data_IF_787740197898
#
_entry.id   IF_787740197898
#
_cell.length_a   1.000
_cell.length_b   1.000
_cell.length_c   1.000
_cell.angle_alpha   90.00
_cell.angle_beta   90.00
_cell.angle_gamma   90.00
#
_symmetry.space_group_name_H-M   'P 1'
#
loop_
_entity.id
_entity.type
_entity.pdbx_description
1 polymer ?
#
# COMPACT_ATOMS: atom_id res chain seq x y z
N UNK A 1 35.40 5.61 16.57
CA UNK A 1 33.71 5.78 16.42
C UNK A 1 32.97 5.35 14.97
N UNK A 2 32.81 4.11 14.69
CA UNK A 2 32.80 3.93 13.28
C UNK A 2 31.41 3.82 13.14
N UNK A 3 31.40 4.65 12.09
CA UNK A 3 29.84 4.90 11.42
C UNK A 3 29.56 3.93 11.04
N UNK A 4 28.73 3.24 11.68
CA UNK A 4 27.47 2.11 11.29
C UNK A 4 26.57 2.76 10.38
N UNK A 5 27.12 2.92 9.00
CA UNK A 5 26.41 2.78 7.63
C UNK A 5 25.12 1.69 7.76
N UNK A 6 23.82 2.34 8.01
CA UNK A 6 22.88 1.10 7.97
C UNK A 6 22.80 0.29 6.38
N UNK A 7 23.01 -1.36 5.86
CA UNK A 7 23.04 -1.32 4.46
C UNK A 7 21.66 -0.59 4.03
N UNK A 8 22.13 -0.25 2.76
CA UNK A 8 21.35 0.69 1.89
C UNK A 8 19.62 0.18 1.42
N UNK A 9 19.43 -1.17 1.88
CA UNK A 9 18.13 -1.81 2.01
C UNK A 9 17.14 -1.03 3.68
N UNK A 10 18.32 -1.26 4.68
CA UNK A 10 17.69 -1.09 5.85
C UNK A 10 17.20 0.39 5.81
N UNK A 11 17.72 1.75 5.24
CA UNK A 11 17.93 2.98 5.38
C UNK A 11 16.64 3.32 4.40
N UNK A 12 16.43 2.64 3.24
CA UNK A 12 15.20 2.60 2.49
C UNK A 12 13.98 1.98 2.91
N UNK A 13 13.92 1.05 3.51
CA UNK A 13 13.03 0.77 4.28
C UNK A 13 12.46 1.62 5.58
N UNK A 14 13.42 2.21 6.25
CA UNK A 14 12.71 3.11 7.63
C UNK A 14 12.63 4.35 6.72
N UNK A 15 12.70 5.24 5.69
CA UNK A 15 11.87 6.27 5.14
C UNK A 15 10.64 5.64 4.65
N UNK A 16 10.13 4.49 3.73
CA UNK A 16 8.99 4.04 3.01
C UNK A 16 7.92 3.43 4.71
N UNK A 17 8.77 3.22 5.58
CA UNK A 17 7.65 3.34 6.37
C UNK A 17 7.68 4.72 6.82
N UNK A 18 8.18 5.64 7.57
CA UNK A 18 8.00 7.03 7.69
C UNK A 18 7.13 7.93 6.76
N UNK A 19 7.49 7.73 5.50
CA UNK A 19 6.56 8.30 4.14
C UNK A 19 4.99 7.56 4.50
N UNK A 20 5.07 6.28 4.76
CA UNK A 20 3.75 5.18 4.92
C UNK A 20 2.56 6.18 5.81
N UNK A 21 3.51 6.13 7.17
CA UNK A 21 2.64 6.67 8.31
C UNK A 21 2.53 8.10 8.19
N UNK A 22 3.13 8.75 7.60
CA UNK A 22 2.74 10.42 7.23
C UNK A 22 1.78 10.93 6.54
N UNK A 23 1.73 9.97 5.56
CA UNK A 23 0.29 9.41 4.52
C UNK A 23 -1.05 9.24 5.24
N UNK A 24 -0.65 8.51 5.95
CA UNK A 24 -1.85 7.53 6.69
C UNK A 24 -2.39 8.83 8.10
N UNK A 25 -1.26 9.79 8.53
CA UNK A 25 -1.31 11.05 9.07
C UNK A 25 -1.94 12.06 8.52
N UNK A 26 -1.99 12.22 7.13
CA UNK A 26 -2.48 12.86 6.39
C UNK A 26 -3.98 13.00 6.34
N UNK A 27 -4.68 11.73 5.47
CA UNK A 27 -5.73 11.37 5.50
C UNK A 27 -6.51 11.28 6.66
N UNK A 28 -5.77 10.91 8.10
CA UNK A 28 -6.56 10.87 9.35
C UNK A 28 -7.12 12.73 9.55
N UNK A 29 -6.09 13.76 9.01
CA UNK A 29 -6.69 14.91 9.66
C UNK A 29 -7.97 15.22 9.25
N UNK A 30 -8.40 14.78 7.87
CA UNK A 30 -9.40 14.58 7.02
C UNK A 30 -10.59 14.36 7.70
N UNK A 31 -10.48 13.68 9.24
CA UNK A 31 -11.59 12.80 9.72
C UNK A 31 -11.89 13.01 11.39
N UNK A 32 -12.74 12.70 11.80
CA UNK A 32 -12.61 13.42 12.91
C UNK A 32 -11.60 12.57 14.18
N UNK A 33 -10.78 13.48 14.72
CA UNK A 33 -9.66 12.99 15.91
C UNK A 33 -10.04 11.69 16.50
N UNK A 34 -11.18 11.04 17.11
CA UNK A 34 -11.42 10.01 17.34
C UNK A 34 -11.34 8.78 16.35
N UNK A 35 -11.56 9.15 15.44
CA UNK A 35 -11.11 7.80 14.11
C UNK A 35 -9.67 8.03 14.05
N UNK A 36 -8.33 8.70 14.32
CA UNK A 36 -7.30 8.71 13.79
C UNK A 36 -6.37 7.33 14.41
N UNK A 37 -6.71 6.35 15.70
CA UNK A 37 -6.39 5.20 15.57
C UNK A 37 -6.92 4.30 14.82
N UNK A 38 -7.90 4.37 14.66
CA UNK A 38 -8.58 3.39 13.09
C UNK A 38 -7.63 3.29 11.71
N UNK A 39 -7.68 4.94 11.36
CA UNK A 39 -7.45 5.17 9.94
C UNK A 39 -5.70 4.90 10.11
N UNK A 40 -5.37 5.32 10.93
CA UNK A 40 -3.59 4.36 11.47
C UNK A 40 -3.73 2.69 11.56
N UNK A 41 -4.80 2.39 12.35
CA UNK A 41 -4.28 0.74 11.84
C UNK A 41 -4.88 0.08 10.47
N UNK A 42 -5.36 0.61 10.06
CA UNK A 42 -6.21 0.42 8.21
C UNK A 42 -4.76 0.64 7.51
N UNK A 43 -3.75 2.20 7.70
CA UNK A 43 -3.22 2.21 7.03
C UNK A 43 -1.85 1.22 7.06
N UNK A 44 -1.87 0.81 8.06
CA UNK A 44 -0.55 -0.38 8.51
C UNK A 44 -0.88 -1.69 8.21
N UNK A 45 -1.87 -2.23 8.13
CA UNK A 45 -2.42 -2.99 7.28
C UNK A 45 -2.59 -3.30 6.15
N UNK A 46 -2.84 -1.58 5.37
CA UNK A 46 -3.03 -2.30 3.74
C UNK A 46 -1.79 -1.91 3.48
N UNK A 47 -0.45 -1.51 4.34
CA UNK A 47 0.41 -1.27 4.15
C UNK A 47 1.75 -2.28 3.95
N UNK A 48 0.83 -3.22 4.94
CA UNK A 48 1.64 -4.79 5.27
C UNK A 48 1.03 -5.73 3.74
N UNK A 49 -0.13 -5.41 3.34
CA UNK A 49 -0.40 -6.33 2.53
C UNK A 49 0.25 -5.66 1.15
N UNK A 50 0.31 -4.81 0.76
CA UNK A 50 1.17 -3.99 -0.53
C UNK A 50 2.27 -4.49 -0.53
N UNK A 51 3.20 -4.86 0.55
CA UNK A 51 4.37 -5.25 0.95
C UNK A 51 4.63 -6.64 0.83
N UNK A 52 3.70 -7.66 1.23
CA UNK A 52 3.46 -8.97 1.10
C UNK A 52 3.06 -9.74 -0.42
N UNK A 53 2.61 -8.16 -0.80
CA UNK A 53 2.22 -8.71 -2.69
C UNK A 53 3.29 -8.94 -3.58
N UNK A 54 4.20 -9.23 -3.08
CA UNK A 54 5.88 -9.59 -4.31
C UNK A 54 5.52 -9.96 -5.66
N UNK A 55 4.27 -11.20 -5.77
CA UNK A 55 3.56 -11.82 -6.87
C UNK A 55 3.16 -10.77 -7.99
N UNK A 56 2.76 -9.37 -7.51
CA UNK A 56 1.79 -8.78 -8.80
C UNK A 56 2.72 -7.37 -8.69
N UNK A 57 4.29 -7.35 -8.10
CA UNK A 57 5.06 -6.41 -8.62
C UNK A 57 6.07 -6.77 -9.86
N UNK A 58 5.60 -6.08 -11.20
CA UNK A 58 6.71 -6.69 -12.43
C UNK A 58 8.10 -7.34 -11.98
N UNK A 59 8.09 -8.31 -12.16
CA UNK A 59 9.51 -9.26 -11.91
C UNK A 59 10.80 -8.22 -12.69
N UNK A 60 11.47 -8.08 -11.76
CA UNK A 60 13.11 -7.79 -11.73
C UNK A 60 13.85 -8.07 -12.12
N UNK A 61 15.13 -7.93 -13.16
CA UNK A 61 16.55 -9.00 -13.07
C UNK A 61 16.65 -9.02 -11.80
N UNK A 62 17.62 -9.79 -11.75
CA UNK A 62 18.61 -9.99 -10.82
C UNK A 62 19.90 -9.29 -10.72
N UNK A 63 20.31 -8.82 -9.56
CA UNK A 63 19.96 -8.80 -8.09
C UNK A 63 19.29 -8.10 -7.48
N UNK A 64 18.25 -7.48 -9.08
CA UNK A 64 17.29 -6.02 -8.26
C UNK A 64 15.74 -6.64 -7.54
N UNK A 65 15.84 -7.94 -7.78
CA UNK A 65 14.29 -8.59 -7.39
C UNK A 65 14.34 -9.09 -6.00
N UNK A 66 15.60 -10.09 -5.95
CA UNK A 66 15.94 -10.12 -4.37
C UNK A 66 16.26 -9.21 -3.56
N UNK A 67 16.98 -7.68 -3.80
CA UNK A 67 16.84 -6.22 -3.39
C UNK A 67 15.59 -5.92 -2.68
N UNK A 68 14.68 -6.18 -3.68
CA UNK A 68 13.53 -5.36 -3.52
C UNK A 68 12.70 -6.31 -2.47
N UNK A 69 12.92 -7.87 -2.26
CA UNK A 69 12.12 -8.83 -1.52
C UNK A 69 12.93 -8.21 -0.18
N UNK A 70 14.03 -7.82 -0.13
CA UNK A 70 14.33 -7.83 1.36
C UNK A 70 14.06 -6.59 1.96
N UNK A 71 14.01 -5.21 1.04
CA UNK A 71 13.64 -4.02 1.41
C UNK A 71 11.22 -4.67 1.73
N UNK A 72 10.90 -4.82 1.23
CA UNK A 72 9.50 -5.08 1.07
C UNK A 72 9.44 -6.36 2.47
N UNK A 73 9.89 -7.17 2.81
CA UNK A 73 9.99 -7.87 3.95
C UNK A 73 10.80 -6.64 5.37
N UNK A 74 11.54 -5.99 4.98
CA UNK A 74 12.17 -4.89 6.55
C UNK A 74 10.99 -4.55 6.44
N UNK A 75 10.39 -3.36 5.69
CA UNK A 75 9.25 -2.36 5.92
C UNK A 75 7.69 -3.25 6.37
N UNK A 76 7.63 -4.48 5.58
CA UNK A 76 6.37 -5.46 6.44
C UNK A 76 6.97 -5.62 8.02
N UNK A 77 7.71 -5.87 8.57
CA UNK A 77 9.00 -6.22 9.51
C UNK A 77 8.52 -4.63 10.29
N UNK A 78 8.75 -3.95 10.13
CA UNK A 78 8.77 -2.84 10.54
C UNK A 78 7.19 -2.12 11.19
N UNK A 79 6.16 -2.08 10.34
CA UNK A 79 4.73 -1.89 10.18
C UNK A 79 4.59 -2.73 11.48
N UNK A 80 4.85 -3.80 11.73
CA UNK A 80 4.37 -4.56 13.04
C UNK A 80 5.67 -4.29 13.96
N UNK A 81 6.40 -3.76 14.19
CA UNK A 81 6.94 -2.87 15.14
C UNK A 81 6.45 -2.48 16.37
N UNK A 82 6.86 -2.80 17.74
CA UNK A 82 5.52 -1.89 18.83
C UNK A 82 5.88 -0.50 18.70
N UNK A 83 6.87 -0.11 18.24
CA UNK A 83 6.92 1.41 18.00
C UNK A 83 5.66 1.91 16.91
N UNK A 84 5.59 1.54 16.45
CA UNK A 84 4.50 1.89 14.91
C UNK A 84 3.25 0.93 15.39
N UNK A 85 2.79 0.02 16.03
CA UNK A 85 1.74 -0.50 16.49
C UNK A 85 1.33 -0.17 17.59
N UNK A 86 2.08 0.87 18.49
CA UNK A 86 1.49 1.33 20.12
C UNK A 86 0.13 2.13 20.10
N UNK A 87 -0.76 1.94 20.50
CA UNK A 87 -2.02 2.44 20.68
C UNK A 87 -2.67 2.23 19.46
N UNK A 88 -2.59 1.25 18.73
CA UNK A 88 -3.90 1.02 17.91
C UNK A 88 -3.75 -0.73 17.62
N UNK A 89 -3.54 -1.64 18.81
CA UNK A 89 -3.53 -3.01 18.77
C UNK A 89 -4.51 -3.86 18.81
N UNK A 90 -5.46 -2.90 19.42
CA UNK A 90 -6.88 -2.93 19.42
C UNK A 90 -7.89 -2.97 18.21
N UNK A 91 -7.30 -2.27 17.66
CA UNK A 91 -8.04 -1.91 16.23
C UNK A 91 -7.47 -2.56 15.34
N UNK A 92 -5.80 -2.96 15.41
CA UNK A 92 -5.19 -4.14 14.61
C UNK A 92 -5.85 -5.67 14.91
N UNK A 93 -6.68 -5.96 16.12
CA UNK A 93 -6.99 -7.28 16.55
C UNK A 93 -8.56 -7.59 15.86
N UNK A 94 -9.71 -6.19 15.98
CA UNK A 94 -10.61 -6.22 14.78
C UNK A 94 -10.83 -6.64 13.89
N UNK A 95 -9.57 -5.48 13.06
CA UNK A 95 -9.13 -5.93 11.95
C UNK A 95 -8.95 -7.56 11.59
N UNK A 96 -8.13 -7.90 12.31
CA UNK A 96 -7.75 -9.24 12.26
C UNK A 96 -8.75 -10.69 12.34
N UNK A 97 -9.80 -10.18 13.33
CA UNK A 97 -10.65 -10.72 13.34
C UNK A 97 -11.95 -10.83 12.01
N UNK A 98 -12.30 -9.57 11.58
CA UNK A 98 -13.04 -9.20 10.02
C UNK A 98 -12.43 -10.03 9.70
N UNK A 99 -10.63 -9.82 9.20
CA UNK A 99 -9.99 -10.90 8.29
C UNK A 99 -10.02 -12.18 7.96
N UNK A 100 -10.06 -13.14 9.74
CA UNK A 100 -10.68 -14.54 9.22
C UNK A 100 -11.80 -15.00 8.96
N UNK A 101 -12.64 -13.65 9.12
CA UNK A 101 -14.07 -14.00 8.36
C UNK A 101 -14.49 -13.80 7.32
N UNK A 102 -13.60 -12.95 6.83
CA UNK A 102 -13.64 -12.74 5.28
C UNK A 102 -12.86 -13.78 4.25
N UNK A 103 -12.45 -14.94 4.76
CA UNK A 103 -11.46 -16.00 4.07
C UNK A 103 -9.97 -15.69 4.47
N UNK A 104 -9.76 -16.72 5.21
CA UNK A 104 -7.87 -16.58 5.50
C UNK A 104 -6.43 -16.82 4.68
N UNK A 105 -6.51 -16.84 3.35
CA UNK A 105 -5.79 -16.60 2.27
C UNK A 105 -5.21 -15.59 1.46
N UNK A 106 -4.52 -14.42 1.84
CA UNK A 106 -4.53 -12.90 1.39
C UNK A 106 -3.38 -12.79 0.94
N UNK A 107 -2.38 -13.71 1.09
CA UNK A 107 -0.64 -13.87 0.16
C UNK A 107 -0.92 -14.13 -1.17
N UNK A 108 -1.87 -14.80 -1.31
CA UNK A 108 -1.66 -15.29 -2.47
C UNK A 108 -2.87 -15.20 -3.31
N UNK A 109 -4.51 -14.78 -3.07
CA UNK A 109 -5.49 -14.87 -4.09
C UNK A 109 -5.32 -13.49 -4.21
N UNK A 110 -5.63 -13.09 -5.72
CA UNK A 110 -5.95 -11.59 -6.57
C UNK A 110 -7.32 -11.21 -5.97
N UNK A 111 -7.97 -11.69 -5.80
CA UNK A 111 -9.49 -11.50 -5.34
C UNK A 111 -9.29 -10.86 -3.67
N UNK A 112 -8.43 -11.38 -2.59
CA UNK A 112 -8.37 -11.17 -1.29
C UNK A 112 -8.20 -9.39 -1.48
N UNK A 113 -7.51 -8.72 -2.31
CA UNK A 113 -7.30 -7.26 -2.31
C UNK A 113 -8.96 -6.50 -2.30
N UNK A 114 -9.24 -6.89 -3.29
CA UNK A 114 -10.75 -6.14 -3.14
C UNK A 114 -11.88 -6.71 -1.70
N UNK A 115 -11.60 -7.42 -1.54
CA UNK A 115 -12.40 -8.07 0.40
C UNK A 115 -11.92 -7.25 1.01
N UNK A 116 -10.22 -7.19 1.18
CA UNK A 116 -9.89 -6.50 2.32
C UNK A 116 -9.85 -4.80 2.23
N UNK A 117 -10.02 -4.39 0.71
CA UNK A 117 -10.51 -2.80 0.82
C UNK A 117 -12.16 -2.77 1.09
N UNK A 118 -12.69 -3.71 1.09
CA UNK A 118 -14.21 -4.11 1.42
C UNK A 118 -14.42 -3.70 2.49
N UNK A 119 -13.42 -4.86 3.68
CA UNK A 119 -13.36 -4.71 4.60
C UNK A 119 -12.81 -3.94 5.82
N UNK A 120 -11.74 -2.72 5.14
CA UNK A 120 -11.17 -1.42 5.34
C UNK A 120 -12.09 -0.47 5.91
N UNK A 121 -12.87 -0.81 4.53
CA UNK A 121 -14.09 0.40 4.69
C UNK A 121 -15.44 0.33 5.36
N UNK A 122 -15.87 -1.42 5.52
CA UNK A 122 -16.44 -1.45 6.67
C UNK A 122 -16.28 -1.50 8.02
N UNK A 123 -15.26 -0.91 8.49
CA UNK A 123 -14.58 -1.54 9.67
C UNK A 123 -14.36 0.10 9.93
N UNK A 124 -14.18 1.09 9.60
CA UNK A 124 -13.59 2.22 9.12
C UNK A 124 -15.23 2.70 9.43
N UNK A 125 -16.69 2.68 8.67
CA UNK A 125 -17.84 2.65 8.76
C UNK A 125 -18.24 2.32 10.07
N UNK A 126 -18.32 0.99 11.01
CA UNK A 126 -18.37 0.83 11.65
C UNK A 126 -17.74 1.76 13.24
N UNK A 127 -16.77 2.09 13.04
CA UNK A 127 -16.24 3.15 13.86
C UNK A 127 -16.89 4.64 13.60
N UNK A 128 -17.02 5.35 12.86
CA UNK A 128 -17.80 6.01 12.60
C UNK A 128 -19.57 6.47 13.21
N UNK A 129 -19.87 5.06 12.80
CA UNK A 129 -20.82 4.72 13.05
C UNK A 129 -21.52 5.09 15.01
N UNK A 130 -20.23 4.23 15.36
CA UNK A 130 -20.07 4.80 16.88
C UNK A 130 -20.17 6.27 17.17
N UNK A 131 -19.71 7.04 16.58
CA UNK A 131 -19.56 8.15 16.81
C UNK A 131 -21.14 8.77 17.02
N UNK A 132 -21.68 9.99 17.86
CA UNK A 132 -22.99 10.84 17.53
C UNK A 132 -22.94 11.52 16.14
N UNK A 133 -23.94 11.17 16.13
CA UNK A 133 -24.54 11.79 14.74
C UNK A 133 -23.64 13.25 14.13
N UNK A 134 -23.71 14.04 14.87
CA UNK A 134 -22.70 15.39 14.74
C UNK A 134 -21.57 15.34 14.66
N UNK A 135 -21.24 14.82 14.81
CA UNK A 135 -19.81 13.90 14.74
C UNK A 135 -19.14 13.23 13.39
N UNK A 136 -20.34 12.38 12.98
CA UNK A 136 -19.96 11.15 11.76
C UNK A 136 -19.44 12.09 10.70
N UNK A 137 -18.66 11.51 9.85
CA UNK A 137 -17.50 12.10 8.78
C UNK A 137 -18.80 12.02 7.54
N UNK A 138 -18.75 12.31 6.46
CA UNK A 138 -20.19 12.56 5.18
C UNK A 138 -19.45 11.24 4.74
N UNK A 139 -21.17 10.98 4.54
CA UNK A 139 -21.15 9.69 3.38
C UNK A 139 -19.92 9.92 2.36
N UNK A 140 -19.51 8.35 2.17
CA UNK A 140 -18.37 7.92 1.30
C UNK A 140 -16.84 8.12 1.99
N UNK A 141 -16.28 8.95 3.35
CA UNK A 141 -15.45 9.03 3.29
C UNK A 141 -14.31 7.99 3.85
N UNK A 142 -15.28 6.82 4.04
CA UNK A 142 -13.95 5.70 4.42
C UNK A 142 -13.58 5.41 3.16
N UNK A 143 -14.57 5.53 2.09
CA UNK A 143 -13.98 4.56 1.12
C UNK A 143 -12.98 6.08 0.25
N UNK A 144 -12.88 7.34 0.25
CA UNK A 144 -12.30 7.84 0.24
C UNK A 144 -10.77 7.82 1.08
N UNK A 145 -10.89 7.51 2.28
CA UNK A 145 -9.43 7.24 2.70
C UNK A 145 -8.82 6.34 2.71
N UNK A 146 -9.38 5.21 2.11
CA UNK A 146 -9.04 3.90 2.25
C UNK A 146 -8.35 3.93 0.50
N UNK A 147 -8.96 4.36 -0.54
CA UNK A 147 -8.24 4.55 -1.83
C UNK A 147 -7.42 5.54 -1.76
N UNK A 148 -7.11 6.95 -0.64
CA UNK A 148 -6.28 7.58 -0.96
C UNK A 148 -4.89 7.29 -0.22
N UNK A 149 -5.15 6.16 1.22
CA UNK A 149 -3.97 5.40 1.62
C UNK A 149 -3.64 4.24 0.74
N UNK A 150 -4.07 3.44 -0.14
CA UNK A 150 -3.54 2.69 -1.08
C UNK A 150 -2.71 3.39 -1.73
N UNK A 151 -3.30 4.41 -2.50
CA UNK A 151 -2.46 4.87 -3.43
C UNK A 151 -1.51 5.44 -3.15
N UNK A 152 -1.23 6.12 -1.95
CA UNK A 152 -0.10 6.55 -1.22
C UNK A 152 1.19 5.64 -0.87
N UNK A 153 0.37 4.46 -0.56
CA UNK A 153 1.21 3.45 -0.34
C UNK A 153 1.80 2.97 -1.52
N UNK A 154 1.01 2.52 -2.30
CA UNK A 154 1.47 2.30 -3.81
C UNK A 154 2.69 3.18 -4.06
N UNK A 155 2.34 4.80 -4.35
CA UNK A 155 3.43 5.16 -4.46
C UNK A 155 4.72 5.48 -3.95
N UNK A 156 4.47 5.41 -2.48
CA UNK A 156 5.71 5.21 -2.14
C UNK A 156 6.43 3.77 -2.17
N UNK A 157 6.13 2.66 -1.96
CA UNK A 157 6.60 1.17 -2.38
C UNK A 157 7.69 1.53 -3.89
N UNK A 158 7.08 2.08 -4.88
CA UNK A 158 7.40 2.01 -6.13
C UNK A 158 7.07 1.28 -6.68
N UNK A 159 5.54 0.42 -6.69
CA UNK A 159 4.60 -0.56 -7.64
C UNK A 159 4.61 0.03 -9.16
N UNK A 160 4.42 1.31 -9.31
CA UNK A 160 4.04 1.98 -10.84
C UNK A 160 5.28 2.78 -11.36
N UNK A 161 6.20 3.51 -10.35
CA UNK A 161 7.49 3.72 -11.17
C UNK A 161 8.60 2.73 -11.57
N UNK A 162 8.87 1.78 -10.83
CA UNK A 162 9.69 0.62 -10.89
C UNK A 162 9.10 -0.02 -12.19
N UNK A 163 8.03 -0.25 -12.72
CA UNK A 163 7.33 -1.23 -13.49
C UNK A 163 7.66 -0.02 -15.14
N UNK A 164 7.61 1.39 -14.86
CA UNK A 164 7.33 2.28 -15.77
C UNK A 164 9.18 2.14 -16.24
N UNK A 165 9.78 2.27 -15.43
CA UNK A 165 11.34 2.17 -15.85
C UNK A 165 11.89 1.24 -16.37
N UNK A 166 10.75 -0.01 -16.86
CA UNK A 166 11.44 -1.29 -16.74
C UNK A 166 10.15 -1.90 -18.22
N UNK A 167 9.84 -1.14 -18.77
CA UNK A 167 8.88 -0.87 -19.50
C UNK A 167 9.24 -0.81 -20.79
N UNK A 168 9.21 -1.93 -21.85
CA UNK A 168 10.13 -1.55 -23.16
C UNK A 168 9.89 -0.35 -23.83
N UNK A 169 10.48 0.76 -24.55
CA UNK A 169 10.42 1.67 -24.86
C UNK A 169 9.05 1.57 -25.97
N UNK A 170 8.11 2.14 -26.05
CA UNK A 170 7.44 2.39 -26.97
C UNK A 170 7.87 2.01 -28.61
N UNK A 171 7.01 0.87 -29.16
CA UNK A 171 7.36 0.57 -30.56
C UNK A 171 7.47 1.46 -30.92
N UNK A 172 8.36 2.11 -32.01
CA UNK A 172 8.78 3.46 -32.46
C UNK A 172 7.76 3.01 -33.85
N UNK A 173 6.10 3.54 -34.02
CA UNK A 173 5.78 2.87 -35.19
C UNK A 173 6.43 2.77 -36.57
N UNK A 174 7.15 1.57 -36.87
CA UNK A 174 8.02 1.71 -38.16
C UNK A 174 6.51 1.86 -39.75
N UNK A 175 6.21 3.55 -39.96
CA UNK A 175 5.43 4.30 -40.61
C UNK A 175 6.03 3.43 -42.01
N UNK A 176 5.00 2.49 -42.17
CA UNK A 176 5.69 1.33 -43.59
C UNK A 176 5.85 2.20 -45.16
N UNK A 177 7.39 1.66 -45.30
CA UNK A 177 7.68 1.90 -46.61
C UNK A 177 6.93 1.10 -47.53
N UNK A 178 5.64 1.28 -48.19
CA UNK A 178 4.98 0.67 -48.67
C UNK A 178 4.63 2.10 -50.02
N UNK A 179 5.15 2.42 -51.04
CA UNK A 179 4.89 2.37 -52.15
C UNK A 179 5.79 1.97 -53.57
N UNK A 180 5.21 0.53 -53.67
CA UNK A 180 4.64 0.51 -54.99
C UNK A 180 5.14 0.56 -56.15
N UNK A 181 5.25 -0.16 -57.25
CA UNK A 181 6.10 0.44 -58.25
C UNK A 181 4.60 0.38 -59.46
N UNK A 182 4.91 1.63 -60.19
CA UNK A 182 4.31 1.56 -61.43
C UNK A 182 4.96 1.82 -62.44
N UNK A 183 5.54 1.32 -63.03
CA UNK A 183 6.20 1.47 -64.56
C UNK A 183 4.82 2.28 -65.44
N UNK A 184 5.60 3.05 -67.00
CA UNK A 184 4.74 2.79 -68.18
C UNK A 184 5.98 2.38 -69.01
#
# INVERSE_FOLDING_TARGET
MTKQTDPPAKGQADSTVKEILQAASSWAKEAPESLTPAIRAVCVRLAEMVADQRHYLVPLPEPQESERRVMLESVAGQLRSRPVIDGIEDHLGALAELELRSTGSWATVPSAQSEWVTTAIQYLEGRADALPEDQRPDPYWADDVVAGIIASVRAVIGVDELAARNAPPPEADSVGDQEQGLSP
#
